data_IF_492035889104
#
_entry.id   IF_492035889104
#
_cell.length_a   1.000
_cell.length_b   1.000
_cell.length_c   1.000
_cell.angle_alpha   90.00
_cell.angle_beta   90.00
_cell.angle_gamma   90.00
#
_symmetry.space_group_name_H-M   'P 1'
#
loop_
_entity.id
_entity.type
_entity.pdbx_description
1 polymer ?
#
# COMPACT_ATOMS: atom_id res chain seq x y z
N UNK A 1 4.52 -24.56 25.42
CA UNK A 1 3.10 -23.87 25.55
C UNK A 1 3.58 -22.83 24.44
N UNK A 2 3.10 -23.51 23.37
CA UNK A 2 3.26 -22.36 21.89
C UNK A 2 2.18 -21.36 21.99
N UNK A 3 2.86 -20.03 21.65
CA UNK A 3 2.08 -18.30 21.73
C UNK A 3 1.56 -18.44 20.54
N UNK A 4 -0.12 -19.00 20.17
CA UNK A 4 -1.07 -18.56 19.15
C UNK A 4 -0.27 -17.26 18.80
N UNK A 5 0.20 -16.80 17.54
CA UNK A 5 0.01 -15.80 16.78
C UNK A 5 -0.78 -14.65 16.49
N UNK A 6 -0.83 -13.72 16.75
CA UNK A 6 -1.85 -12.35 17.21
C UNK A 6 -3.14 -12.72 16.54
N UNK A 7 -2.67 -13.36 14.92
CA UNK A 7 -4.23 -12.99 13.83
C UNK A 7 -4.88 -14.38 14.39
N UNK A 8 -4.17 -15.47 14.89
CA UNK A 8 -5.41 -16.82 15.29
C UNK A 8 -6.03 -16.15 16.76
N UNK A 9 -5.47 -15.43 17.58
CA UNK A 9 -6.02 -15.02 18.37
C UNK A 9 -7.33 -14.24 18.46
N UNK A 10 -7.11 -13.11 17.00
CA UNK A 10 -8.13 -12.29 16.68
C UNK A 10 -8.85 -12.75 16.11
N UNK A 11 -8.99 -14.39 15.35
CA UNK A 11 -9.73 -15.09 14.67
C UNK A 11 -10.72 -15.91 15.22
N UNK A 12 -10.21 -16.60 16.59
CA UNK A 12 -10.92 -17.38 17.76
C UNK A 12 -11.89 -16.27 18.61
N UNK A 13 -11.61 -15.07 18.97
CA UNK A 13 -12.07 -14.04 19.55
C UNK A 13 -13.84 -13.36 19.04
N UNK A 14 -13.56 -13.47 17.40
CA UNK A 14 -14.63 -13.23 16.78
C UNK A 14 -15.11 -14.46 16.29
N UNK A 15 -15.64 -15.22 16.66
CA UNK A 15 -16.16 -16.29 15.93
C UNK A 15 -15.88 -17.05 14.35
N UNK A 16 -15.29 -17.25 14.25
CA UNK A 16 -14.53 -17.84 13.12
C UNK A 16 -14.79 -17.06 11.65
N UNK A 17 -15.19 -15.81 11.70
CA UNK A 17 -15.49 -15.16 10.48
C UNK A 17 -14.01 -14.87 9.59
N UNK A 18 -13.78 -15.67 8.96
CA UNK A 18 -12.33 -15.26 8.12
C UNK A 18 -11.98 -14.25 7.69
N UNK A 19 -10.82 -13.16 7.90
CA UNK A 19 -10.69 -11.80 7.51
C UNK A 19 -11.23 -11.36 6.04
N UNK A 20 -11.55 -12.14 5.24
CA UNK A 20 -11.79 -12.20 3.79
C UNK A 20 -13.06 -11.75 3.70
N UNK A 21 -13.98 -12.52 4.97
CA UNK A 21 -15.33 -12.50 4.90
C UNK A 21 -15.87 -10.92 5.58
N UNK A 22 -14.69 -10.21 6.59
CA UNK A 22 -15.30 -8.92 7.09
C UNK A 22 -15.88 -8.13 6.07
N UNK A 23 -17.33 -7.98 6.38
CA UNK A 23 -17.83 -6.83 5.54
C UNK A 23 -19.38 -8.05 4.31
N UNK A 24 -18.90 -9.01 4.08
CA UNK A 24 -19.79 -9.76 3.29
C UNK A 24 -20.43 -10.80 3.68
N UNK A 25 -20.78 -10.87 5.22
CA UNK A 25 -21.35 -11.29 5.67
C UNK A 25 -22.63 -10.97 5.94
N UNK A 26 -23.80 -11.71 6.01
CA UNK A 26 -24.96 -10.97 6.51
C UNK A 26 -24.92 -11.16 7.89
N UNK A 27 -23.91 -10.70 8.72
CA UNK A 27 -24.05 -10.52 9.79
C UNK A 27 -24.33 -9.01 10.43
N UNK A 28 -23.99 -8.35 11.76
CA UNK A 28 -23.86 -7.44 12.06
C UNK A 28 -23.32 -5.98 11.24
N UNK A 29 -24.27 -4.97 10.95
CA UNK A 29 -24.03 -3.68 9.77
C UNK A 29 -22.53 -3.40 10.87
N UNK A 30 -21.54 -2.67 9.77
CA UNK A 30 -20.82 -1.29 10.29
C UNK A 30 -21.88 -1.18 11.10
N UNK A 31 -21.56 -0.07 12.48
CA UNK A 31 -22.42 1.02 13.01
C UNK A 31 -22.36 1.79 12.33
N UNK A 32 -21.69 2.91 11.23
CA UNK A 32 -21.44 3.78 10.40
C UNK A 32 -20.99 3.96 9.24
N UNK A 33 -21.52 4.02 8.48
CA UNK A 33 -21.48 4.20 7.00
C UNK A 33 -20.43 4.81 6.69
N UNK A 34 -19.61 4.21 5.49
CA UNK A 34 -17.90 5.47 4.91
C UNK A 34 -18.41 6.72 4.73
N UNK A 35 -19.83 6.93 4.23
CA UNK A 35 -20.47 8.79 3.72
C UNK A 35 -20.38 9.46 5.26
N UNK A 36 -20.76 8.67 6.16
CA UNK A 36 -21.23 9.05 7.36
C UNK A 36 -19.75 9.49 8.23
N UNK A 37 -19.04 8.62 7.94
CA UNK A 37 -18.03 8.40 8.85
C UNK A 37 -16.83 9.59 8.18
N UNK A 38 -16.64 10.08 7.05
CA UNK A 38 -16.00 10.52 6.01
C UNK A 38 -16.11 12.10 6.64
N UNK A 39 -17.68 12.52 7.22
CA UNK A 39 -18.39 13.92 7.83
C UNK A 39 -17.19 13.97 9.27
N UNK A 40 -16.63 12.98 9.76
CA UNK A 40 -15.69 13.29 11.13
C UNK A 40 -14.84 12.60 10.70
N UNK A 41 -14.06 12.17 10.00
CA UNK A 41 -12.56 11.41 9.88
C UNK A 41 -11.56 12.75 9.77
N UNK A 42 -10.60 12.06 10.50
CA UNK A 42 -9.35 12.46 10.25
C UNK A 42 -8.29 12.75 9.37
N UNK A 43 -8.00 13.91 8.77
CA UNK A 43 -6.83 13.67 7.72
C UNK A 43 -5.97 12.96 7.66
N UNK A 44 -5.22 12.36 6.73
CA UNK A 44 -4.51 11.31 5.98
C UNK A 44 -3.18 12.39 6.68
N UNK A 45 -2.30 11.27 7.09
CA UNK A 45 -0.78 11.96 7.98
C UNK A 45 -0.07 12.28 6.47
N UNK A 46 0.71 13.70 6.76
CA UNK A 46 1.08 13.83 6.18
C UNK A 46 3.02 13.07 6.64
N UNK A 47 3.92 13.04 5.65
CA UNK A 47 5.33 12.38 6.04
C UNK A 47 5.86 13.35 6.91
N UNK A 48 6.45 12.72 8.50
CA UNK A 48 6.72 13.50 9.19
C UNK A 48 8.16 14.51 8.90
N UNK A 49 8.17 15.75 9.33
CA UNK A 49 9.06 16.56 9.24
C UNK A 49 10.80 16.11 8.68
N UNK A 50 11.20 15.64 9.32
CA UNK A 50 12.26 14.61 9.55
C UNK A 50 12.77 13.82 7.97
N UNK A 51 11.35 13.19 7.74
CA UNK A 51 11.67 12.34 6.22
C UNK A 51 11.92 13.53 5.11
N UNK A 52 10.88 14.86 5.01
CA UNK A 52 10.78 15.63 4.36
C UNK A 52 12.59 16.30 4.23
N UNK A 53 13.01 16.57 5.62
CA UNK A 53 13.97 17.18 5.75
C UNK A 53 15.14 16.61 5.18
N UNK A 54 15.62 14.83 5.23
CA UNK A 54 16.48 13.57 4.18
C UNK A 54 16.95 14.30 3.05
N UNK A 55 18.16 14.93 3.54
CA UNK A 55 18.79 15.36 1.90
C UNK A 55 19.01 14.24 0.55
N UNK A 56 19.47 13.00 1.01
CA UNK A 56 19.38 12.38 0.27
C UNK A 56 18.18 11.78 -0.65
N UNK A 57 17.26 11.61 0.08
CA UNK A 57 16.05 11.47 -0.05
C UNK A 57 15.25 12.54 -1.30
N UNK A 58 15.50 13.92 -0.67
CA UNK A 58 15.01 14.76 -1.16
C UNK A 58 15.68 15.42 -2.57
N UNK A 59 16.73 14.53 -2.50
CA UNK A 59 17.80 15.33 -3.92
C UNK A 59 18.05 13.69 -4.74
N UNK A 60 17.55 13.15 -4.59
CA UNK A 60 17.14 11.86 -5.30
C UNK A 60 15.72 11.70 -5.98
N UNK A 61 15.03 12.52 -5.38
CA UNK A 61 13.23 12.92 -6.09
C UNK A 61 13.76 14.15 -6.86
N UNK A 62 14.31 14.78 -6.25
CA UNK A 62 14.32 16.41 -7.27
C UNK A 62 15.32 15.96 -8.46
N UNK A 63 16.71 15.24 -8.30
CA UNK A 63 17.21 14.97 -9.94
C UNK A 63 16.52 13.62 -10.73
N UNK A 64 15.81 12.52 -10.22
CA UNK A 64 15.23 11.83 -10.87
C UNK A 64 13.36 11.36 -10.79
N UNK A 65 12.81 12.89 -11.08
CA UNK A 65 11.51 12.70 -10.88
C UNK A 65 11.02 11.77 -11.79
N UNK A 66 11.73 11.25 -13.40
CA UNK A 66 10.75 10.20 -13.99
C UNK A 66 10.75 8.99 -13.51
N UNK A 67 11.56 8.65 -12.12
CA UNK A 67 11.71 7.55 -11.55
C UNK A 67 10.22 7.22 -10.93
N UNK A 68 10.00 8.13 -10.00
CA UNK A 68 9.13 8.24 -8.91
C UNK A 68 7.53 9.04 -9.14
N UNK A 69 7.02 8.48 -10.43
CA UNK A 69 6.18 9.14 -11.51
C UNK A 69 4.75 9.03 -10.33
N UNK A 70 4.05 9.58 -9.61
CA UNK A 70 2.85 9.40 -9.32
C UNK A 70 1.65 9.44 -10.01
N UNK A 71 1.07 8.07 -10.72
CA UNK A 71 -0.36 8.13 -11.85
C UNK A 71 -0.92 7.63 -11.44
N UNK A 72 -2.37 8.12 -11.25
CA UNK A 72 -3.33 8.05 -10.32
C UNK A 72 -4.70 7.64 -11.81
N UNK A 73 -5.10 6.35 -11.64
CA UNK A 73 -6.40 6.38 -12.41
C UNK A 73 -7.50 7.17 -12.30
N UNK A 74 -7.58 8.62 -10.91
CA UNK A 74 -8.67 8.94 -10.59
C UNK A 74 -8.34 10.13 -11.08
N UNK A 75 -9.62 10.92 -12.18
CA UNK A 75 -9.52 12.36 -12.08
C UNK A 75 -10.18 13.14 -10.87
N UNK A 76 -8.49 13.25 -10.31
CA UNK A 76 -8.72 14.54 -8.89
C UNK A 76 -8.91 15.46 -9.26
N UNK A 77 -9.29 16.48 -10.26
CA UNK A 77 -9.69 17.28 -10.69
C UNK A 77 -11.41 17.59 -11.03
N UNK A 78 -12.25 16.11 -11.01
CA UNK A 78 -13.09 15.76 -11.40
C UNK A 78 -13.61 15.98 -9.54
N UNK A 79 -12.95 14.90 -9.12
CA UNK A 79 -12.97 14.70 -7.64
C UNK A 79 -12.90 15.77 -6.88
N UNK A 80 -12.47 16.77 -7.03
CA UNK A 80 -12.27 17.96 -6.21
C UNK A 80 -13.94 18.78 -6.19
N UNK A 81 -13.94 19.07 -7.57
CA UNK A 81 -15.34 19.51 -8.01
C UNK A 81 -16.05 18.76 -7.11
N UNK A 82 -16.82 17.42 -7.39
CA UNK A 82 -17.47 16.82 -6.35
C UNK A 82 -17.57 17.06 -5.24
N UNK A 83 -16.47 17.19 -4.43
CA UNK A 83 -16.59 17.32 -2.83
C UNK A 83 -15.88 18.61 -2.52
N UNK A 84 -16.54 19.46 -3.72
CA UNK A 84 -15.74 20.88 -2.71
C UNK A 84 -17.07 21.54 -1.80
N UNK A 85 -18.24 20.65 -1.84
CA UNK A 85 -19.31 21.49 -0.35
C UNK A 85 -18.99 20.60 0.31
N UNK A 86 -17.87 19.10 0.57
CA UNK A 86 -18.27 18.22 1.57
C UNK A 86 -17.95 18.97 3.05
N UNK A 87 -18.49 18.76 4.07
CA UNK A 87 -18.23 19.51 5.01
C UNK A 87 -16.77 19.26 5.41
N UNK A 88 -16.18 18.20 5.58
CA UNK A 88 -14.98 17.73 6.13
C UNK A 88 -14.41 17.80 5.15
N UNK A 89 -13.54 19.80 4.88
CA UNK A 89 -12.92 19.66 3.90
C UNK A 89 -11.41 19.52 4.43
N UNK A 90 -11.21 19.04 5.61
CA UNK A 90 -9.36 18.73 5.89
C UNK A 90 -9.43 17.42 5.53
N UNK A 91 -10.19 16.30 5.32
CA UNK A 91 -10.20 14.94 5.39
C UNK A 91 -10.35 14.83 4.05
N UNK A 92 -10.55 15.58 3.25
CA UNK A 92 -11.07 15.99 1.51
C UNK A 92 -9.23 16.13 0.99
N UNK A 93 -9.09 17.20 1.45
CA UNK A 93 -7.95 17.54 0.86
C UNK A 93 -6.84 17.28 1.08
N UNK A 94 -6.70 16.04 2.28
CA UNK A 94 -6.06 15.39 2.19
C UNK A 94 -5.40 13.82 1.78
N UNK A 95 -7.21 13.30 1.14
CA UNK A 95 -7.58 12.41 0.06
C UNK A 95 -6.36 13.40 -1.61
N UNK A 96 -7.39 14.23 -1.68
CA UNK A 96 -7.07 14.53 -2.86
C UNK A 96 -5.39 14.96 -2.82
N UNK A 97 -4.58 15.97 -2.19
CA UNK A 97 -2.86 15.72 -2.08
C UNK A 97 -2.44 14.22 -2.17
N UNK A 98 -3.06 13.13 -1.41
CA UNK A 98 -2.77 11.31 -1.63
C UNK A 98 -2.41 11.13 -3.01
N UNK A 99 -3.78 11.14 -3.52
CA UNK A 99 -3.81 11.44 -4.88
C UNK A 99 -2.64 11.86 -6.53
N UNK A 100 -2.61 12.83 -5.58
CA UNK A 100 -1.27 14.04 -6.26
C UNK A 100 -0.08 13.76 -6.33
N UNK A 101 0.32 13.51 -4.98
CA UNK A 101 1.76 13.65 -4.31
C UNK A 101 2.36 12.01 -3.51
N UNK A 102 1.14 11.51 -3.76
CA UNK A 102 1.15 9.92 -2.88
C UNK A 102 0.87 10.27 -1.48
N UNK A 103 0.49 8.87 -1.29
CA UNK A 103 0.13 8.49 0.57
C UNK A 103 1.16 8.18 1.54
N UNK A 104 1.38 9.24 2.75
CA UNK A 104 2.18 8.46 3.65
C UNK A 104 2.01 6.99 4.07
N UNK A 105 3.02 5.93 4.05
CA UNK A 105 1.90 4.93 4.88
C UNK A 105 1.99 4.69 6.13
N UNK A 106 2.63 5.94 7.31
CA UNK A 106 2.59 5.75 8.37
C UNK A 106 3.90 4.94 8.89
N UNK A 107 5.27 5.23 7.64
CA UNK A 107 6.12 4.42 7.80
C UNK A 107 7.00 5.07 9.12
N UNK A 108 8.11 4.67 10.24
CA UNK A 108 8.78 5.31 11.13
C UNK A 108 10.60 4.00 10.59
N UNK A 109 11.38 5.00 10.07
CA UNK A 109 12.66 4.37 9.64
C UNK A 109 13.46 4.23 11.05
N UNK A 110 14.28 3.30 11.42
CA UNK A 110 14.98 3.07 12.67
C UNK A 110 16.25 3.97 12.08
N UNK A 111 17.03 4.46 13.07
CA UNK A 111 18.15 5.80 12.78
C UNK A 111 19.41 5.09 12.26
N UNK A 112 19.75 3.03 12.92
CA UNK A 112 20.02 2.75 12.26
C UNK A 112 20.32 2.45 10.71
N UNK A 113 18.88 2.46 10.02
CA UNK A 113 19.05 2.28 8.75
C UNK A 113 19.67 2.70 7.97
N UNK A 114 20.11 1.94 6.86
CA UNK A 114 21.22 2.49 5.27
C UNK A 114 20.07 3.56 4.81
N UNK A 115 21.47 4.23 4.13
CA UNK A 115 20.90 5.13 2.84
C UNK A 115 20.26 4.66 1.75
N UNK A 116 20.85 3.73 1.23
CA UNK A 116 20.09 2.59 0.44
C UNK A 116 20.70 0.98 0.88
N UNK A 117 19.38 0.77 0.50
CA UNK A 117 19.53 -1.13 0.93
C UNK A 117 19.19 -1.82 0.11
N UNK A 118 19.87 -3.00 -0.71
CA UNK A 118 19.90 -3.82 -1.04
C UNK A 118 19.81 -5.31 -0.75
N UNK A 119 18.79 -5.90 -1.27
CA UNK A 119 18.01 -6.94 -0.26
C UNK A 119 18.43 -8.19 -1.30
N UNK A 120 18.92 -9.54 -0.80
CA UNK A 120 19.23 -10.12 -2.19
C UNK A 120 17.91 -10.46 -2.78
N UNK A 121 17.84 -10.74 -4.02
CA UNK A 121 16.81 -11.29 -4.28
C UNK A 121 16.95 -12.81 -5.72
N UNK A 122 16.56 -14.08 -5.19
CA UNK A 122 17.04 -15.14 -5.75
C UNK A 122 16.88 -14.62 -7.28
N UNK A 123 17.56 -15.43 -8.01
CA UNK A 123 17.03 -15.01 -9.71
C UNK A 123 16.24 -16.31 -9.82
N UNK A 124 15.56 -15.95 -11.12
CA UNK A 124 14.25 -17.15 -11.71
C UNK A 124 14.78 -18.45 -11.68
N UNK A 125 14.06 -19.54 -10.83
CA UNK A 125 14.81 -20.85 -11.60
C UNK A 125 14.33 -21.52 -12.45
N UNK A 126 13.58 -21.12 -13.49
CA UNK A 126 12.73 -21.60 -14.42
C UNK A 126 12.91 -20.63 -15.51
N UNK A 127 12.97 -20.59 -16.73
CA UNK A 127 13.14 -20.30 -17.95
C UNK A 127 11.38 -19.47 -17.89
N UNK A 128 10.68 -20.59 -17.65
CA UNK A 128 9.20 -19.95 -17.99
C UNK A 128 8.97 -18.88 -16.43
N UNK A 129 9.35 -18.77 -15.52
CA UNK A 129 9.41 -17.92 -14.89
C UNK A 129 10.38 -16.44 -14.67
N UNK A 130 10.92 -16.80 -15.53
CA UNK A 130 12.13 -15.39 -16.30
C UNK A 130 11.14 -14.85 -16.84
N UNK A 131 10.11 -15.46 -18.13
CA UNK A 131 9.51 -14.87 -19.25
C UNK A 131 8.42 -14.25 -18.51
N UNK A 132 7.52 -14.83 -17.43
CA UNK A 132 6.37 -14.23 -16.67
C UNK A 132 6.69 -13.15 -15.97
N UNK A 133 7.97 -13.03 -15.14
CA UNK A 133 8.58 -11.71 -14.32
C UNK A 133 8.88 -10.60 -15.50
N UNK A 134 9.42 -11.17 -16.75
CA UNK A 134 9.48 -10.00 -18.13
C UNK A 134 8.21 -9.73 -18.62
N UNK A 135 7.39 -10.39 -18.70
CA UNK A 135 6.01 -9.55 -19.29
C UNK A 135 5.54 -9.24 -18.45
N UNK A 136 4.85 -9.23 -16.99
CA UNK A 136 4.78 -8.58 -16.10
C UNK A 136 5.36 -7.29 -16.14
N UNK A 137 6.66 -7.16 -16.23
CA UNK A 137 7.26 -5.68 -15.85
C UNK A 137 7.00 -5.11 -17.38
N UNK A 138 6.68 -5.39 -18.36
CA UNK A 138 6.28 -4.91 -19.52
C UNK A 138 4.86 -4.43 -19.55
N UNK A 139 4.07 -4.84 -19.03
CA UNK A 139 2.88 -4.77 -17.90
C UNK A 139 2.53 -3.59 -17.49
N UNK A 140 3.63 -3.81 -16.67
CA UNK A 140 3.11 -2.34 -15.67
C UNK A 140 4.41 -1.33 -16.20
N UNK A 141 5.46 -1.31 -16.56
CA UNK A 141 5.78 -0.58 -17.76
C UNK A 141 5.07 -0.27 -18.74
N UNK A 142 3.86 -0.27 -19.41
CA UNK A 142 3.38 0.22 -20.71
C UNK A 142 1.88 0.98 -19.65
N UNK A 143 1.83 0.52 -18.17
CA UNK A 143 0.82 1.31 -17.84
C UNK A 143 1.49 2.77 -16.72
N UNK A 144 2.56 2.45 -17.39
CA UNK A 144 3.47 4.16 -16.63
C UNK A 144 3.45 3.98 -14.99
N UNK A 145 3.07 2.37 -14.14
CA UNK A 145 3.14 2.40 -12.99
C UNK A 145 4.98 2.05 -12.73
N UNK A 146 5.56 1.58 -13.43
CA UNK A 146 7.05 1.21 -13.35
C UNK A 146 7.72 2.04 -14.34
N UNK A 147 8.86 2.64 -13.57
CA UNK A 147 9.93 3.78 -14.09
C UNK A 147 10.59 2.91 -15.31
N UNK A 148 11.48 3.59 -15.85
CA UNK A 148 12.53 2.88 -16.68
C UNK A 148 13.78 2.28 -15.95
N UNK A 149 14.59 1.20 -16.64
CA UNK A 149 15.19 0.32 -15.82
C UNK A 149 16.50 1.41 -15.55
N UNK A 150 17.18 1.50 -14.38
CA UNK A 150 18.24 2.24 -13.82
C UNK A 150 19.24 1.07 -13.51
N UNK A 151 20.62 1.69 -13.22
CA UNK A 151 21.15 0.73 -12.85
C UNK A 151 21.90 0.72 -11.82
N UNK A 152 21.63 1.25 -11.37
CA UNK A 152 21.51 1.70 -9.07
C UNK A 152 21.34 2.21 -8.62
N UNK A 153 20.43 1.58 -7.11
CA UNK A 153 20.50 2.04 -6.23
C UNK A 153 20.47 3.69 -6.24
N UNK A 154 19.81 4.69 -5.84
CA UNK A 154 20.38 5.81 -5.76
C UNK A 154 19.52 6.44 -3.92
N UNK A 155 20.28 6.93 -3.32
CA UNK A 155 20.29 7.47 -2.01
C UNK A 155 19.10 7.69 -1.65
N UNK A 156 18.50 7.15 -0.75
CA UNK A 156 17.19 6.94 0.37
C UNK A 156 16.21 5.81 -0.88
N UNK A 157 16.94 5.03 -1.89
CA UNK A 157 16.32 4.05 -2.14
C UNK A 157 16.34 2.85 -1.80
N UNK A 158 15.72 1.56 -1.69
CA UNK A 158 15.75 0.33 -1.71
C UNK A 158 14.92 -0.58 -2.48
N UNK A 159 15.50 -1.97 -2.84
CA UNK A 159 14.53 -2.85 -3.50
C UNK A 159 13.60 -3.99 -2.75
N UNK A 160 12.92 -4.66 -3.04
CA UNK A 160 12.24 -5.49 -2.61
C UNK A 160 12.00 -6.60 -3.34
N UNK A 161 12.37 -8.16 -3.08
CA UNK A 161 12.85 -9.10 -3.64
C UNK A 161 11.31 -9.56 -4.26
N UNK A 162 11.25 -9.71 -5.51
CA UNK A 162 10.02 -10.09 -6.52
C UNK A 162 10.24 -10.92 -6.80
N UNK A 163 9.46 -12.29 -6.75
CA UNK A 163 9.39 -13.53 -7.63
C UNK A 163 8.37 -13.93 -8.07
N UNK A 164 8.70 -15.02 -9.38
CA UNK A 164 7.35 -15.48 -9.20
C UNK A 164 7.14 -17.27 -8.82
N UNK A 165 6.08 -17.41 -8.12
CA UNK A 165 5.31 -18.65 -7.25
C UNK A 165 3.99 -19.34 -8.20
N UNK A 166 4.01 -20.00 -8.46
CA UNK A 166 3.14 -21.02 -8.68
C UNK A 166 1.94 -20.78 -8.58
N UNK A 167 0.57 -21.00 -9.05
CA UNK A 167 -0.77 -20.37 -8.49
C UNK A 167 -1.52 -22.17 -9.24
N UNK A 168 -2.78 -21.68 -8.77
CA UNK A 168 -3.95 -22.40 -9.60
C UNK A 168 -3.40 -24.41 -9.99
N UNK A 169 -2.37 -24.58 -8.62
CA UNK A 169 -2.06 -26.16 -8.67
C UNK A 169 -0.87 -26.46 -10.06
N UNK A 170 -0.03 -25.37 -9.92
CA UNK A 170 0.81 -25.07 -10.64
C UNK A 170 0.81 -24.92 -12.69
N UNK A 171 -0.52 -24.46 -12.79
CA UNK A 171 -0.81 -24.34 -14.25
C UNK A 171 -0.61 -22.93 -14.80
N UNK A 172 -0.27 -22.36 -13.72
CA UNK A 172 -0.04 -20.26 -13.50
C UNK A 172 0.68 -19.94 -12.61
N UNK A 173 1.43 -18.39 -13.14
CA UNK A 173 1.95 -17.85 -12.07
C UNK A 173 1.37 -16.66 -11.77
N UNK A 174 2.17 -16.45 -10.44
CA UNK A 174 2.16 -14.76 -9.76
C UNK A 174 3.30 -14.35 -9.11
N UNK A 175 3.08 -13.41 -9.87
CA UNK A 175 4.44 -12.41 -8.96
C UNK A 175 4.24 -11.78 -7.66
N UNK A 176 5.00 -12.26 -6.77
CA UNK A 176 4.97 -11.90 -5.01
C UNK A 176 5.79 -10.95 -4.87
N UNK A 177 5.61 -9.82 -4.20
CA UNK A 177 6.82 -8.99 -3.80
C UNK A 177 7.02 -8.98 -2.19
N UNK A 178 8.28 -9.34 -1.86
CA UNK A 178 8.04 -10.27 -0.34
C UNK A 178 8.56 -8.75 0.54
N UNK A 179 7.39 -7.95 0.82
CA UNK A 179 8.12 -6.73 1.55
C UNK A 179 8.00 -6.93 2.83
N UNK A 180 7.96 -8.51 3.79
CA UNK A 180 8.62 -8.84 4.99
C UNK A 180 10.12 -9.31 4.94
N UNK A 181 10.35 -9.12 3.81
CA UNK A 181 12.36 -9.81 3.96
C UNK A 181 12.80 -8.81 5.32
N UNK A 182 13.45 -9.34 6.12
CA UNK A 182 14.72 -9.16 7.21
C UNK A 182 16.21 -8.92 6.31
N UNK A 183 16.81 -8.01 6.58
CA UNK A 183 16.82 -7.27 8.20
C UNK A 183 15.81 -6.10 8.34
N UNK A 184 15.41 -5.25 7.09
CA UNK A 184 15.30 -3.98 6.42
C UNK A 184 13.58 -4.27 6.26
N UNK A 185 12.69 -5.12 6.24
CA UNK A 185 11.56 -5.22 6.21
C UNK A 185 10.26 -4.21 5.90
N UNK A 186 10.29 -3.36 4.95
CA UNK A 186 9.26 -2.38 4.76
C UNK A 186 7.57 -2.83 5.18
N UNK A 187 7.17 -3.69 5.94
CA UNK A 187 6.06 -3.95 6.58
C UNK A 187 6.67 -4.13 7.98
N UNK A 188 7.64 -3.99 8.75
CA UNK A 188 8.01 -3.79 9.76
C UNK A 188 8.07 -1.96 10.09
N UNK A 189 8.10 -1.13 9.32
CA UNK A 189 8.33 0.10 9.27
C UNK A 189 7.25 1.15 9.56
N UNK A 190 6.06 -0.37 8.99
CA UNK A 190 4.53 0.44 9.22
C UNK A 190 3.83 0.57 10.52
N UNK A 191 3.28 1.69 10.97
CA UNK A 191 3.37 1.19 12.54
C UNK A 191 1.50 0.85 12.17
N UNK A 192 1.22 -0.09 12.48
CA UNK A 192 0.04 -1.17 12.30
C UNK A 192 -0.72 -0.67 13.43
N UNK A 193 -0.16 0.16 14.72
CA UNK A 193 -1.22 0.78 15.83
C UNK A 193 -1.47 2.27 15.71
N UNK A 194 -0.88 2.69 14.63
CA UNK A 194 -1.03 4.20 14.39
C UNK A 194 -2.47 4.27 13.05
N UNK A 195 -2.42 3.39 12.33
CA UNK A 195 -3.12 2.30 11.35
C UNK A 195 -4.76 2.73 11.98
N UNK A 196 -5.65 3.75 11.63
CA UNK A 196 -6.98 3.72 12.09
C UNK A 196 -7.63 2.67 11.44
N UNK A 197 -8.84 2.37 12.27
CA UNK A 197 -9.89 1.33 11.14
C UNK A 197 -10.75 2.16 10.29
N UNK A 198 -10.58 2.15 8.98
CA UNK A 198 -11.54 3.01 8.22
C UNK A 198 -12.79 1.81 8.07
N UNK A 199 -13.95 2.59 8.25
CA UNK A 199 -14.94 2.04 8.50
C UNK A 199 -15.53 1.25 6.48
N UNK A 200 -15.81 0.34 6.47
CA UNK A 200 -16.06 -0.16 4.89
C UNK A 200 -17.63 -0.23 4.87
N UNK A 201 -18.40 0.45 3.63
CA UNK A 201 -19.82 -0.13 3.86
C UNK A 201 -19.66 -2.21 3.72
N UNK A 202 -20.79 -2.84 4.03
CA UNK A 202 -21.08 -4.03 3.89
C UNK A 202 -22.38 -3.81 2.94
N UNK A 203 -22.34 -5.20 2.52
CA UNK A 203 -23.70 -5.63 1.60
C UNK A 203 -25.05 -5.24 2.39
N UNK A 204 -25.28 -5.03 3.52
CA UNK A 204 -26.84 -4.33 4.22
C UNK A 204 -26.68 -2.93 3.88
N UNK A 205 -25.34 -2.40 4.80
CA UNK A 205 -25.43 -1.09 4.11
C UNK A 205 -25.82 -0.62 2.81
N UNK A 206 -25.13 -1.26 1.46
CA UNK A 206 -25.54 -0.90 0.12
C UNK A 206 -27.39 -1.24 0.01
N UNK A 207 -27.30 -2.56 0.39
CA UNK A 207 -28.85 -2.55 0.21
C UNK A 207 -30.25 -2.30 0.68
N UNK A 208 -29.99 -1.40 1.59
CA UNK A 208 -30.67 -0.32 2.66
C UNK A 208 -30.63 0.86 1.45
N UNK A 209 -29.81 1.08 0.69
CA UNK A 209 -29.71 1.91 -0.19
C UNK A 209 -29.98 2.12 -1.92
N UNK A 210 -30.63 0.77 -1.79
CA UNK A 210 -31.03 0.17 -3.95
C UNK A 210 -32.57 0.15 -3.46
#
# INVERSE_FOLDING_TARGET
MESLHVKQREAESRNFVSRYLRYNDWGFSTPIKTSEWSLSARPLPDPPQHVLDDRDVSATLASHPHLFKIVTPVNVNRLRELTSTHPNQPFVQSVLRGLEDGFWPWASYPTDHPSTHETECPPPSTQEQRNFLLAQRDTELAKDRYSEAFEKLLPGMRNTPTFAVPKDGGQDLRMVTNHSKEPYSQNSMVDKTAMGKVPLDGMKVLGEEM
#
